data_IF_871490226323
#
_entry.id   IF_871490226323
#
_cell.length_a   1.000
_cell.length_b   1.000
_cell.length_c   1.000
_cell.angle_alpha   90.00
_cell.angle_beta   90.00
_cell.angle_gamma   90.00
#
_symmetry.space_group_name_H-M   'P 1'
#
loop_
_entity.id
_entity.type
_entity.pdbx_description
1 polymer ?
#
# COMPACT_ATOMS: atom_id res chain seq x y z
N UNK A 1 -19.22 23.80 -26.41
CA UNK A 1 -20.09 22.74 -26.08
C UNK A 1 -20.73 22.90 -24.16
N UNK A 2 -21.77 23.52 -24.49
CA UNK A 2 -22.43 24.07 -23.14
C UNK A 2 -22.79 23.13 -22.39
N UNK A 3 -22.33 23.66 -20.68
CA UNK A 3 -22.16 23.01 -19.38
C UNK A 3 -23.50 22.12 -19.59
N UNK A 4 -24.60 22.44 -19.92
CA UNK A 4 -26.09 21.53 -19.37
C UNK A 4 -25.70 20.39 -20.79
N UNK A 5 -25.19 20.34 -21.62
CA UNK A 5 -25.07 19.44 -22.64
C UNK A 5 -24.08 18.40 -22.13
N UNK A 6 -22.67 18.98 -21.59
CA UNK A 6 -21.71 18.14 -20.70
C UNK A 6 -22.70 17.65 -19.07
N UNK A 7 -23.45 17.75 -18.76
CA UNK A 7 -23.94 17.23 -17.67
C UNK A 7 -24.90 16.29 -18.21
N UNK A 8 -26.03 16.12 -19.25
CA UNK A 8 -26.07 14.95 -19.99
C UNK A 8 -25.75 14.00 -20.85
N UNK A 9 -24.40 14.65 -21.60
CA UNK A 9 -23.72 13.69 -21.60
C UNK A 9 -22.82 12.34 -20.97
N UNK A 10 -22.54 13.36 -19.64
CA UNK A 10 -21.98 12.79 -18.23
C UNK A 10 -22.62 12.17 -17.05
N UNK A 11 -24.18 11.81 -17.48
CA UNK A 11 -25.19 11.24 -16.85
C UNK A 11 -25.21 11.81 -15.06
N UNK A 12 -25.00 13.13 -15.30
CA UNK A 12 -24.54 13.73 -14.15
C UNK A 12 -26.15 13.93 -13.20
N UNK A 13 -26.50 13.16 -12.04
CA UNK A 13 -27.44 13.11 -11.31
C UNK A 13 -27.08 14.26 -10.19
N UNK A 14 -27.36 15.34 -9.76
CA UNK A 14 -26.75 16.13 -8.78
C UNK A 14 -27.60 15.28 -7.64
N UNK A 15 -27.94 14.33 -7.21
CA UNK A 15 -28.31 14.12 -6.23
C UNK A 15 -28.36 12.33 -6.48
N UNK A 16 -27.60 11.65 -7.28
CA UNK A 16 -26.64 10.68 -6.94
C UNK A 16 -25.82 10.74 -5.77
N UNK A 17 -26.14 9.37 -5.06
CA UNK A 17 -25.03 8.98 -4.05
C UNK A 17 -24.00 8.67 -4.64
N UNK A 18 -22.66 8.97 -3.42
CA UNK A 18 -21.27 8.74 -4.61
C UNK A 18 -21.22 7.67 -4.48
N UNK A 19 -20.59 6.76 -5.65
CA UNK A 19 -20.19 5.78 -5.55
C UNK A 19 -19.17 5.61 -4.65
N UNK A 20 -18.86 4.16 -4.02
CA UNK A 20 -17.67 4.11 -3.04
C UNK A 20 -16.60 4.34 -3.40
N UNK A 21 -15.87 4.24 -4.25
CA UNK A 21 -14.80 4.54 -5.17
C UNK A 21 -14.56 6.25 -5.40
N UNK A 22 -16.04 7.09 -5.22
CA UNK A 22 -16.07 8.68 -5.18
C UNK A 22 -15.84 9.14 -3.76
N UNK A 23 -16.84 8.19 -2.40
CA UNK A 23 -16.54 8.56 -1.18
C UNK A 23 -15.04 8.04 -0.70
N UNK A 24 -14.52 7.28 -1.13
CA UNK A 24 -13.10 7.12 -0.83
C UNK A 24 -12.14 8.00 -1.04
N UNK A 25 -12.18 7.85 -2.25
CA UNK A 25 -11.46 8.90 -3.23
C UNK A 25 -11.37 10.81 -2.07
N UNK A 26 -12.69 11.36 -1.45
CA UNK A 26 -13.16 12.44 -1.08
C UNK A 26 -12.14 11.72 0.49
N UNK A 27 -12.38 11.22 1.32
CA UNK A 27 -11.81 10.26 2.07
C UNK A 27 -10.26 10.73 2.63
N UNK A 28 -9.83 9.96 1.21
CA UNK A 28 -8.35 9.77 1.35
C UNK A 28 -7.59 10.88 0.74
N UNK A 29 -8.40 12.09 0.15
CA UNK A 29 -7.84 13.15 -0.34
C UNK A 29 -7.79 14.15 0.94
N UNK A 30 -8.60 14.26 2.04
CA UNK A 30 -8.53 14.53 3.03
C UNK A 30 -7.73 14.24 4.20
N UNK A 31 -7.21 13.26 3.90
CA UNK A 31 -6.01 12.67 5.00
C UNK A 31 -4.90 12.67 3.94
N UNK A 32 -4.63 13.00 3.05
CA UNK A 32 -3.61 13.05 2.45
C UNK A 32 -2.21 13.34 2.93
N UNK A 33 -2.31 15.02 3.78
CA UNK A 33 -0.96 15.22 4.02
C UNK A 33 -0.48 14.73 5.44
N UNK A 34 -1.52 13.77 5.72
CA UNK A 34 -0.93 12.96 6.79
C UNK A 34 0.31 11.93 6.35
N UNK A 35 -0.32 11.62 4.99
CA UNK A 35 0.72 10.35 4.44
C UNK A 35 1.76 11.14 3.44
N UNK A 36 2.45 11.56 3.80
CA UNK A 36 3.83 12.34 2.64
C UNK A 36 4.27 11.27 1.78
N UNK A 37 4.05 9.69 2.23
CA UNK A 37 5.00 9.34 0.88
C UNK A 37 4.23 8.24 0.41
N UNK A 38 4.82 7.83 -0.49
CA UNK A 38 4.12 6.53 -1.85
C UNK A 38 5.19 5.97 -1.29
N UNK A 39 4.79 4.45 -1.51
CA UNK A 39 6.11 3.13 -1.75
C UNK A 39 5.33 2.32 -2.31
N UNK A 40 6.20 1.74 -3.30
CA UNK A 40 5.71 0.51 -4.44
C UNK A 40 6.24 -0.80 -4.01
N UNK A 41 6.28 -1.93 -3.18
CA UNK A 41 7.25 -2.74 -3.66
C UNK A 41 6.48 -3.94 -3.95
N UNK A 42 7.92 -4.74 -5.22
CA UNK A 42 7.44 -5.23 -5.99
C UNK A 42 7.75 -6.72 -4.85
N UNK A 43 6.82 -7.47 -4.66
CA UNK A 43 6.62 -9.05 -4.43
C UNK A 43 7.30 -9.98 -5.64
N UNK A 44 7.73 -11.24 -5.32
CA UNK A 44 8.25 -12.42 -5.57
C UNK A 44 7.17 -12.81 -6.23
N UNK A 45 7.49 -13.47 -7.26
CA UNK A 45 6.37 -14.73 -7.74
C UNK A 45 6.33 -16.15 -6.56
N UNK A 46 7.32 -16.51 -6.48
CA UNK A 46 7.33 -17.55 -5.50
C UNK A 46 8.32 -17.72 -4.19
N UNK A 47 8.01 -18.13 -3.36
CA UNK A 47 8.88 -18.43 -1.78
C UNK A 47 9.42 -19.79 -1.81
N UNK A 48 10.91 -19.63 -1.86
CA UNK A 48 11.24 -21.32 -1.26
C UNK A 48 10.66 -21.60 0.03
N UNK A 49 10.46 -22.47 0.05
CA UNK A 49 10.07 -23.71 1.26
C UNK A 49 10.66 -24.77 1.69
N UNK A 50 11.24 -24.78 2.67
CA UNK A 50 12.08 -26.14 3.23
C UNK A 50 11.54 -26.71 4.39
N UNK A 51 11.28 -28.16 4.16
CA UNK A 51 10.69 -28.95 5.01
C UNK A 51 11.68 -30.05 5.18
N UNK A 52 11.07 -31.32 6.06
CA UNK A 52 11.81 -32.33 6.74
C UNK A 52 12.20 -33.46 5.41
N UNK A 53 11.43 -33.20 4.28
CA UNK A 53 11.18 -33.87 2.80
C UNK A 53 12.35 -33.25 1.79
N UNK A 54 12.96 -31.77 1.98
CA UNK A 54 13.39 -31.52 0.86
C UNK A 54 12.97 -29.82 0.45
N UNK A 55 13.21 -29.20 -0.45
CA UNK A 55 12.76 -27.54 -0.63
C UNK A 55 12.42 -27.61 -2.04
N UNK A 56 11.00 -26.93 -1.93
CA UNK A 56 10.14 -26.95 -2.79
C UNK A 56 9.64 -25.39 -3.03
N UNK A 57 9.63 -25.12 -4.32
CA UNK A 57 8.91 -23.32 -4.14
C UNK A 57 6.85 -23.54 -4.46
N UNK A 58 7.00 -22.24 -3.62
CA UNK A 58 5.43 -22.31 -3.18
C UNK A 58 5.25 -20.57 -4.10
N UNK A 59 3.80 -20.83 -5.28
CA UNK A 59 3.28 -19.66 -5.02
C UNK A 59 3.10 -18.63 -4.43
N UNK A 60 3.05 -16.99 -4.29
CA UNK A 60 2.34 -16.07 -3.11
C UNK A 60 1.33 -16.40 -3.42
N UNK A 61 0.07 -16.27 -2.26
CA UNK A 61 -1.03 -16.41 -2.27
C UNK A 61 -1.49 -14.95 -1.55
N UNK A 62 -2.75 -14.73 -1.21
CA UNK A 62 -3.16 -13.42 -0.38
C UNK A 62 -2.23 -13.52 0.75
N UNK A 63 -2.49 -14.85 1.70
CA UNK A 63 -2.12 -15.13 2.70
C UNK A 63 -0.91 -14.57 3.25
N UNK A 64 -0.11 -15.04 2.03
CA UNK A 64 1.11 -14.55 2.23
C UNK A 64 1.61 -13.22 1.74
N UNK A 65 0.78 -12.29 0.87
CA UNK A 65 0.90 -10.80 0.82
C UNK A 65 0.53 -10.12 1.92
N UNK A 66 -0.14 -10.95 2.87
CA UNK A 66 -0.82 -10.09 4.19
C UNK A 66 0.01 -10.50 5.09
N UNK A 67 0.97 -11.82 5.27
CA UNK A 67 2.13 -11.70 6.14
C UNK A 67 3.13 -11.17 5.88
N UNK A 68 3.54 -11.14 4.38
CA UNK A 68 4.72 -10.08 4.12
C UNK A 68 4.95 -8.71 4.32
N UNK A 69 3.52 -8.00 4.38
CA UNK A 69 3.08 -6.53 4.60
C UNK A 69 3.34 -6.90 6.05
N UNK A 70 2.72 -7.50 6.70
CA UNK A 70 2.55 -7.42 8.25
C UNK A 70 4.34 -7.27 8.66
N UNK A 71 5.19 -7.86 8.35
CA UNK A 71 6.36 -8.21 8.53
C UNK A 71 7.02 -7.06 8.09
N UNK A 72 6.73 -6.71 7.03
CA UNK A 72 7.76 -5.48 6.57
C UNK A 72 6.98 -3.96 7.29
N UNK A 73 6.03 -3.97 7.92
CA UNK A 73 5.42 -2.74 8.65
C UNK A 73 6.28 -2.78 9.64
N UNK A 74 5.80 -3.73 10.32
CA UNK A 74 7.03 -4.46 11.89
C UNK A 74 8.53 -4.01 11.98
N UNK A 75 9.15 -4.47 10.70
CA UNK A 75 10.53 -4.18 10.32
C UNK A 75 10.82 -2.70 10.05
N UNK A 76 10.24 -1.83 9.54
CA UNK A 76 10.03 -0.90 9.04
C UNK A 76 9.62 0.09 10.40
N UNK A 77 8.99 -0.03 11.25
CA UNK A 77 8.77 0.69 12.59
C UNK A 77 9.99 0.36 13.08
N UNK A 78 10.35 -0.24 13.10
CA UNK A 78 11.79 -0.84 14.14
C UNK A 78 12.50 -0.16 13.76
N UNK A 79 13.04 0.68 12.16
CA UNK A 79 13.67 1.67 11.87
C UNK A 79 13.69 2.69 12.19
N UNK A 80 12.22 2.76 12.91
CA UNK A 80 11.98 4.38 12.96
C UNK A 80 11.94 4.68 14.65
N UNK A 81 11.18 3.72 15.45
CA UNK A 81 10.82 3.57 16.98
C UNK A 81 12.23 2.70 17.51
N UNK A 82 12.66 1.52 16.98
CA UNK A 82 13.50 0.53 17.66
C UNK A 82 12.65 0.06 18.68
N UNK A 83 12.89 -0.42 19.90
CA UNK A 83 12.19 -1.25 20.61
C UNK A 83 10.87 -0.53 20.99
N UNK A 84 10.87 0.90 20.85
CA UNK A 84 9.78 1.71 21.55
C UNK A 84 8.60 1.24 20.56
N UNK A 85 8.63 0.28 18.97
CA UNK A 85 7.48 0.14 18.23
C UNK A 85 7.30 -1.14 18.92
N UNK A 86 7.72 -1.96 19.27
CA UNK A 86 7.08 -2.80 20.61
C UNK A 86 6.28 -3.13 21.82
N UNK A 87 7.24 -1.99 22.17
CA UNK A 87 7.05 -1.67 23.81
C UNK A 87 5.69 -1.18 23.92
N UNK A 88 5.76 0.15 23.28
CA UNK A 88 4.61 1.36 23.43
C UNK A 88 3.86 1.46 22.29
N UNK A 89 4.11 0.16 21.42
CA UNK A 89 2.51 0.18 19.99
C UNK A 89 3.13 1.37 19.29
N UNK A 90 4.03 2.60 19.22
CA UNK A 90 4.76 3.37 18.30
C UNK A 90 4.81 2.91 16.75
N UNK A 91 4.37 3.62 15.85
CA UNK A 91 4.65 3.43 14.82
C UNK A 91 4.36 3.92 13.98
N UNK A 92 4.71 4.45 12.45
CA UNK A 92 3.92 4.79 10.92
C UNK A 92 2.53 4.39 11.17
N UNK A 93 1.83 5.59 10.25
CA UNK A 93 0.27 5.40 9.65
C UNK A 93 0.92 4.24 8.37
N UNK A 94 -0.33 3.39 7.92
CA UNK A 94 -0.14 2.89 6.39
C UNK A 94 -1.29 3.07 5.97
N UNK A 95 -1.30 3.20 4.67
CA UNK A 95 -2.36 2.51 3.39
C UNK A 95 -1.86 1.87 3.20
N UNK A 96 -2.42 0.23 3.05
CA UNK A 96 -1.77 -0.70 2.39
C UNK A 96 -3.06 -0.88 1.18
N UNK A 97 -2.32 -1.15 -0.18
CA UNK A 97 -3.15 -1.96 -1.41
C UNK A 97 -2.11 -3.23 -2.07
N UNK A 98 -3.52 -3.92 -2.65
CA UNK A 98 -2.58 -5.51 -2.89
C UNK A 98 -2.86 -4.94 -4.74
N UNK A 99 -1.80 -4.68 -5.40
CA UNK A 99 -2.53 -4.47 -6.98
C UNK A 99 -1.54 -5.96 -7.74
N UNK A 100 -1.99 -5.85 -9.21
CA UNK A 100 -1.41 -7.33 -9.81
C UNK A 100 -2.58 -8.32 -9.73
N UNK A 101 -3.21 -8.60 -8.65
CA UNK A 101 -3.80 -10.27 -8.66
C UNK A 101 -4.40 -10.73 -9.73
N UNK A 102 -5.00 -9.50 -10.64
CA UNK A 102 -5.91 -9.90 -11.86
C UNK A 102 -4.86 -10.12 -13.02
N UNK A 103 -4.09 -9.66 -13.24
CA UNK A 103 -3.00 -9.22 -14.62
C UNK A 103 -2.08 -10.47 -14.97
N UNK A 104 -2.13 -11.47 -14.28
CA UNK A 104 -1.11 -12.39 -14.37
C UNK A 104 0.64 -11.41 -14.25
N UNK A 105 0.39 -10.14 -13.48
CA UNK A 105 1.55 -9.82 -13.55
C UNK A 105 1.84 -9.34 -12.56
N UNK A 106 3.57 -9.40 -11.91
CA UNK A 106 4.05 -9.36 -10.23
C UNK A 106 2.61 -8.74 -9.67
N UNK A 107 2.64 -9.32 -8.00
CA UNK A 107 1.88 -8.54 -7.07
C UNK A 107 2.79 -7.28 -6.39
N UNK A 108 2.49 -6.69 -6.19
CA UNK A 108 2.78 -5.03 -5.66
C UNK A 108 2.20 -4.91 -4.79
N UNK A 109 2.68 -4.50 -3.66
CA UNK A 109 2.43 -3.63 -2.71
C UNK A 109 2.02 -2.23 -2.61
N UNK A 110 1.15 -1.90 -2.39
CA UNK A 110 1.45 -0.16 -2.71
C UNK A 110 1.00 0.04 -1.00
N UNK A 111 1.99 1.56 -0.86
CA UNK A 111 1.89 1.59 0.54
C UNK A 111 1.81 3.16 0.75
N UNK A 112 0.86 4.04 1.55
CA UNK A 112 1.25 4.93 2.06
C UNK A 112 2.11 5.38 3.27
N UNK A 113 2.89 6.00 3.89
CA UNK A 113 3.35 6.06 4.87
C UNK A 113 2.78 7.56 5.48
N UNK A 114 2.72 7.38 6.96
CA UNK A 114 2.65 8.90 7.33
C UNK A 114 2.66 8.45 9.03
N UNK A 115 2.50 9.49 9.99
CA UNK A 115 3.14 9.70 11.54
C UNK A 115 4.47 8.94 11.47
N UNK A 116 5.25 9.87 10.61
CA UNK A 116 6.84 9.85 11.08
C UNK A 116 6.99 10.81 11.97
N UNK A 117 8.54 10.11 12.60
CA UNK A 117 8.73 10.61 14.23
C UNK A 117 9.60 11.99 13.90
N UNK A 118 9.30 13.37 14.84
CA UNK A 118 9.61 14.47 14.55
C UNK A 118 11.32 14.40 14.10
N UNK A 119 11.88 15.79 13.06
CA UNK A 119 12.92 15.45 12.84
C UNK A 119 13.33 14.44 11.99
N UNK A 120 12.11 14.02 11.47
CA UNK A 120 12.79 12.28 10.32
C UNK A 120 13.56 13.21 8.99
N UNK A 121 14.86 12.74 8.49
CA UNK A 121 15.17 13.15 7.48
C UNK A 121 14.91 12.65 5.94
N UNK A 122 13.82 13.14 5.27
CA UNK A 122 13.34 12.38 4.20
C UNK A 122 14.55 11.82 3.11
N UNK A 123 15.65 12.39 3.29
CA UNK A 123 17.09 11.61 2.56
C UNK A 123 16.99 10.06 3.20
N UNK A 124 17.18 9.45 4.48
CA UNK A 124 17.11 8.73 5.62
C UNK A 124 15.79 7.86 5.37
N UNK A 125 14.96 8.12 4.46
CA UNK A 125 13.27 7.40 4.41
C UNK A 125 13.86 6.16 3.25
N UNK A 126 14.49 6.42 2.05
CA UNK A 126 14.97 5.59 1.13
C UNK A 126 15.73 4.22 2.20
N UNK A 127 16.76 4.79 2.66
CA UNK A 127 17.86 3.84 3.27
C UNK A 127 16.96 2.87 4.63
N UNK A 128 16.58 3.64 5.08
CA UNK A 128 15.14 2.93 6.27
C UNK A 128 14.65 1.79 5.45
N UNK A 129 14.11 2.35 4.49
CA UNK A 129 13.16 1.12 3.57
C UNK A 129 13.71 0.34 3.24
N UNK A 130 14.90 0.11 2.37
CA UNK A 130 15.97 -0.68 2.30
C UNK A 130 16.70 -1.55 3.07
N UNK A 131 16.39 -1.00 4.24
CA UNK A 131 17.02 -2.20 5.67
C UNK A 131 16.25 -3.19 5.83
N UNK A 132 14.41 -2.51 5.89
CA UNK A 132 13.43 -3.09 6.46
C UNK A 132 13.19 -4.44 5.23
N UNK A 133 13.22 -3.94 3.68
CA UNK A 133 13.29 -4.84 3.00
C UNK A 133 13.84 -6.17 2.75
N UNK A 134 15.23 -5.67 2.95
CA UNK A 134 16.22 -6.87 3.43
C UNK A 134 16.00 -7.86 4.26
N UNK A 135 15.28 -7.52 5.15
CA UNK A 135 14.84 -7.91 6.30
C UNK A 135 13.49 -8.79 6.49
N UNK A 136 12.76 -8.97 5.21
CA UNK A 136 11.70 -9.70 4.85
C UNK A 136 11.74 -10.51 3.80
N UNK A 137 11.55 -11.63 3.96
CA UNK A 137 11.85 -12.34 2.49
C UNK A 137 10.14 -12.79 2.03
N UNK A 138 10.20 -12.85 0.64
CA UNK A 138 9.00 -12.71 -0.59
C UNK A 138 8.84 -10.54 -0.99
N UNK A 139 9.51 -10.08 -0.61
CA UNK A 139 9.78 -8.91 -1.23
C UNK A 139 10.98 -8.96 -2.80
N UNK A 140 10.90 -8.37 -3.84
CA UNK A 140 12.10 -8.25 -4.91
C UNK A 140 13.12 -6.95 -4.43
N UNK A 141 13.92 -7.05 -5.15
CA UNK A 141 14.93 -6.14 -5.28
C UNK A 141 14.49 -4.69 -5.77
N UNK A 142 13.16 -4.89 -6.60
CA UNK A 142 12.90 -3.90 -6.66
C UNK A 142 11.98 -2.90 -6.20
N UNK A 143 11.87 -1.50 -5.76
CA UNK A 143 11.06 -0.69 -5.01
C UNK A 143 10.93 0.60 -5.70
N UNK A 144 10.29 1.43 -5.43
CA UNK A 144 10.05 2.92 -5.57
C UNK A 144 9.29 3.60 -4.30
N UNK A 145 10.10 4.83 -4.04
CA UNK A 145 9.82 5.51 -3.21
C UNK A 145 9.28 7.14 -3.76
N UNK A 146 8.19 7.41 -3.47
CA UNK A 146 7.42 9.24 -4.10
C UNK A 146 6.74 9.48 -2.90
N UNK A 147 7.03 11.49 -3.46
CA UNK A 147 6.06 11.95 -2.38
C UNK A 147 4.47 11.43 -3.15
N UNK A 148 3.88 11.08 -2.05
CA UNK A 148 2.49 10.60 -2.55
C UNK A 148 1.07 11.41 -2.67
N UNK A 149 1.41 13.05 -2.64
CA UNK A 149 0.56 14.30 -3.31
C UNK A 149 0.88 14.19 -5.03
N UNK A 150 2.04 13.72 -5.41
CA UNK A 150 2.39 13.81 -7.13
C UNK A 150 2.36 12.63 -7.94
N UNK A 151 2.37 11.36 -6.78
CA UNK A 151 2.51 10.18 -7.75
C UNK A 151 1.26 9.49 -8.22
N UNK A 152 -0.03 9.53 -8.38
CA UNK A 152 -1.18 9.17 -8.49
C UNK A 152 -1.73 8.23 -7.05
N UNK A 153 -1.22 8.19 -6.31
CA UNK A 153 -1.21 7.14 -5.33
C UNK A 153 -2.84 6.70 -4.94
N UNK A 154 -3.23 8.20 -4.89
CA UNK A 154 -4.51 7.58 -4.84
C UNK A 154 -5.68 7.21 -5.80
N UNK A 155 -5.06 7.10 -7.36
CA UNK A 155 -5.62 6.13 -7.74
C UNK A 155 -5.47 4.75 -7.65
N UNK A 156 -4.02 3.93 -7.46
CA UNK A 156 -3.82 3.44 -7.17
C UNK A 156 -4.47 3.07 -5.69
N UNK A 157 -4.98 3.11 -4.58
CA UNK A 157 -5.66 2.85 -4.12
C UNK A 157 -7.29 2.65 -3.57
N UNK A 158 -7.94 3.38 -5.31
CA UNK A 158 -8.82 3.00 -5.65
C UNK A 158 -9.23 2.30 -6.68
N UNK A 159 -8.50 2.33 -7.37
CA UNK A 159 -8.33 1.59 -8.38
C UNK A 159 -9.30 0.27 -8.58
N UNK A 160 -9.39 -0.71 -8.07
CA UNK A 160 -10.37 -1.67 -7.65
C UNK A 160 -11.10 -1.48 -6.75
N UNK A 161 -11.34 -0.44 -5.83
CA UNK A 161 -12.91 -0.79 -5.09
C UNK A 161 -14.17 -0.50 -6.44
N UNK A 162 -14.92 -1.08 -4.97
CA UNK A 162 -16.43 -1.46 -5.64
C UNK A 162 -16.51 -2.05 -7.04
N UNK A 163 -15.28 -2.93 -7.44
CA UNK A 163 -15.40 -4.08 -8.27
C UNK A 163 -15.84 -5.18 -7.51
N UNK A 164 -16.38 -6.45 -8.48
CA UNK A 164 -17.25 -7.29 -7.51
C UNK A 164 -16.17 -8.21 -6.87
N UNK A 165 -15.97 -8.52 -5.71
CA UNK A 165 -15.18 -9.21 -4.69
C UNK A 165 -13.53 -8.78 -4.13
N UNK A 166 -13.44 -7.61 -4.36
CA UNK A 166 -12.24 -6.70 -4.35
C UNK A 166 -11.88 -5.36 -3.10
N UNK A 167 -12.11 -6.12 -1.77
CA UNK A 167 -11.19 -5.51 -0.18
C UNK A 167 -9.64 -5.84 -0.85
N UNK A 168 -8.66 -5.30 -1.55
CA UNK A 168 -7.56 -5.52 -1.69
C UNK A 168 -7.01 -4.34 -0.89
N UNK A 169 -7.96 -3.57 0.28
CA UNK A 169 -6.96 -2.54 0.94
C UNK A 169 -6.95 -3.69 2.34
N UNK A 170 -5.31 -3.45 2.86
CA UNK A 170 -5.17 -4.23 3.95
C UNK A 170 -5.25 -3.76 5.14
N UNK A 171 -7.09 -3.37 5.65
CA UNK A 171 -7.75 -2.95 6.46
C UNK A 171 -7.00 -2.87 8.09
N UNK A 172 -6.19 -4.40 8.34
CA UNK A 172 -6.58 -4.88 9.48
C UNK A 172 -4.53 -4.28 10.00
N UNK A 173 -3.91 -3.57 8.51
CA UNK A 173 -2.81 -3.12 9.00
C UNK A 173 -2.53 -1.30 8.70
N UNK A 174 -3.51 -0.56 9.11
CA UNK A 174 -3.92 0.78 9.29
C UNK A 174 -3.72 1.13 10.54
#
# INVERSE_FOLDING_TARGET
>A
MNLQQIRQKLAYSPNALPTQKQATRTWLNSINKQYPIALTLTLKQNIEVKNANGMYYKRIDKDEVKRIAKHFTHKLNKQYFGCRAKKYGEGLSYLIVIEGERTNKHLHLHMALGNFPAGTKWSEVNEKICKAKLSVDGLDEQHKVDIAGDSGWMEYLTKELGMKDTDNVLWDLA
#
